data_IF_982517014662
#
_entry.id   IF_982517014662
#
_cell.length_a   1.000
_cell.length_b   1.000
_cell.length_c   1.000
_cell.angle_alpha   90.00
_cell.angle_beta   90.00
_cell.angle_gamma   90.00
#
_symmetry.space_group_name_H-M   'P 1'
#
loop_
_entity.id
_entity.type
_entity.pdbx_description
1 polymer ?
#
# COMPACT_ATOMS: atom_id res chain seq x y z
N UNK A 1 3.07 6.47 10.86
CA UNK A 1 4.67 6.55 10.60
C UNK A 1 5.24 5.72 9.91
N UNK A 2 5.61 6.30 8.62
CA UNK A 2 6.04 5.44 6.97
C UNK A 2 7.48 5.68 7.85
N UNK A 3 7.86 4.16 7.90
CA UNK A 3 9.60 4.11 8.20
C UNK A 3 10.12 3.84 6.33
N UNK A 4 10.48 4.29 5.66
CA UNK A 4 11.06 3.83 4.56
C UNK A 4 12.81 3.48 4.44
N UNK A 5 13.17 2.61 4.46
CA UNK A 5 14.80 1.93 4.40
C UNK A 5 14.74 1.97 2.89
N UNK A 6 15.10 3.16 2.35
CA UNK A 6 15.80 3.40 1.29
C UNK A 6 16.86 2.65 1.23
N UNK A 7 17.51 1.71 1.24
CA UNK A 7 18.42 0.96 0.59
C UNK A 7 19.26 2.04 -0.59
N UNK A 8 20.32 2.32 -0.37
CA UNK A 8 20.79 3.24 -1.56
C UNK A 8 21.21 2.07 -2.70
N UNK A 9 20.61 2.22 -4.60
CA UNK A 9 20.68 1.64 -5.26
C UNK A 9 21.88 1.29 -5.45
N UNK A 10 22.82 1.94 -5.55
CA UNK A 10 24.55 1.50 -5.63
C UNK A 10 24.83 1.04 -4.34
N UNK A 11 25.10 0.35 -3.48
CA UNK A 11 25.13 0.28 -1.89
C UNK A 11 24.66 -1.28 -1.48
N UNK A 12 23.54 -1.73 -2.06
CA UNK A 12 23.31 -3.33 -1.49
C UNK A 12 23.71 -3.94 -2.21
N UNK A 13 24.70 -5.12 -1.27
CA UNK A 13 25.21 -5.83 -2.03
C UNK A 13 23.87 -6.86 -2.78
N UNK A 14 24.69 -7.61 -4.08
CA UNK A 14 23.57 -8.35 -4.93
C UNK A 14 22.16 -7.40 -5.72
N UNK A 15 22.26 -6.53 -5.58
CA UNK A 15 21.51 -5.27 -6.10
C UNK A 15 20.07 -5.30 -5.68
N UNK A 16 20.03 -6.18 -4.56
CA UNK A 16 18.44 -6.77 -3.09
C UNK A 16 18.30 -5.10 -2.55
N UNK A 17 16.61 -4.57 -2.79
CA UNK A 17 16.23 -3.60 -2.04
C UNK A 17 15.23 -3.72 -1.25
N UNK A 18 14.90 -3.79 -0.52
CA UNK A 18 13.78 -4.42 0.36
C UNK A 18 13.18 -2.97 0.83
N UNK A 19 12.24 -2.96 0.99
CA UNK A 19 11.34 -1.18 2.10
C UNK A 19 10.06 -2.10 2.47
N UNK A 20 10.15 -1.94 3.76
CA UNK A 20 9.17 -2.12 5.17
C UNK A 20 8.38 -1.45 5.29
N UNK A 21 7.03 -0.76 5.28
CA UNK A 21 6.56 0.27 5.81
C UNK A 21 5.25 -0.02 6.44
N UNK A 22 4.92 0.84 7.53
CA UNK A 22 3.89 0.44 8.58
C UNK A 22 2.73 1.45 8.90
N UNK A 23 1.71 1.17 9.05
CA UNK A 23 0.59 2.58 9.30
C UNK A 23 0.10 2.38 10.22
N UNK A 24 -0.80 2.94 11.33
CA UNK A 24 -1.43 2.83 12.34
C UNK A 24 -2.30 3.80 12.43
N UNK A 25 -4.05 4.13 12.62
CA UNK A 25 -4.25 5.37 12.21
C UNK A 25 -5.50 4.51 14.06
N UNK A 26 -5.63 5.51 14.96
CA UNK A 26 -6.76 5.53 15.89
C UNK A 26 -7.42 6.40 16.04
N UNK A 27 -9.02 6.26 15.36
CA UNK A 27 -9.48 7.47 15.18
C UNK A 27 -10.23 6.98 16.50
N UNK A 28 -11.37 7.71 16.82
CA UNK A 28 -12.73 8.06 17.53
C UNK A 28 -13.42 6.70 17.16
N UNK A 29 -13.28 7.06 15.99
CA UNK A 29 -14.83 5.76 15.25
C UNK A 29 -14.06 5.21 14.15
N UNK A 30 -12.69 4.86 14.23
CA UNK A 30 -12.15 3.84 13.12
C UNK A 30 -10.47 3.55 13.39
N UNK A 31 -10.37 2.44 13.34
CA UNK A 31 -9.34 1.67 13.54
C UNK A 31 -8.31 1.10 12.81
N UNK A 32 -7.68 1.81 11.75
CA UNK A 32 -6.98 0.93 10.41
C UNK A 32 -5.46 0.59 11.21
N UNK A 33 -5.04 -0.80 10.74
CA UNK A 33 -3.97 -0.96 10.51
C UNK A 33 -3.15 -1.11 9.10
N UNK A 34 -1.88 -0.75 8.56
CA UNK A 34 -1.77 -1.47 7.64
C UNK A 34 0.28 -1.86 7.56
N UNK A 35 0.66 -3.12 7.18
CA UNK A 35 1.88 -3.28 6.91
C UNK A 35 2.29 -3.66 5.81
N UNK A 36 3.17 -3.34 5.31
CA UNK A 36 3.64 -3.64 3.95
C UNK A 36 5.02 -4.14 3.75
N UNK A 37 5.49 -4.88 2.70
CA UNK A 37 6.97 -5.22 2.56
C UNK A 37 7.27 -5.43 1.04
N UNK A 38 7.97 -5.11 0.33
CA UNK A 38 8.15 -4.41 -1.08
C UNK A 38 9.65 -5.03 -0.91
N UNK A 39 10.54 -5.92 -1.76
CA UNK A 39 11.42 -6.75 -2.18
C UNK A 39 11.72 -6.58 -3.71
N UNK A 40 12.88 -5.74 -4.28
CA UNK A 40 13.70 -5.38 -5.76
C UNK A 40 15.05 -6.02 -5.43
N UNK A 41 14.70 -7.29 -6.59
CA UNK A 41 15.95 -8.08 -7.00
C UNK A 41 16.66 -7.89 -8.45
N UNK A 42 17.17 -8.06 -9.17
CA UNK A 42 17.82 -7.62 -10.68
C UNK A 42 16.78 -7.27 -11.49
N UNK A 43 15.61 -6.04 -11.49
CA UNK A 43 14.76 -5.55 -11.71
C UNK A 43 13.34 -5.97 -11.80
N UNK A 44 13.41 -7.20 -10.89
CA UNK A 44 12.01 -7.92 -10.67
C UNK A 44 11.79 -7.23 -8.99
N UNK A 45 10.67 -6.76 -9.06
CA UNK A 45 9.86 -6.06 -7.64
C UNK A 45 8.56 -6.93 -7.08
N UNK A 46 8.65 -7.70 -6.10
CA UNK A 46 7.84 -8.45 -5.06
C UNK A 46 7.27 -7.22 -4.18
N UNK A 47 6.07 -7.07 -3.73
CA UNK A 47 5.34 -6.75 -2.71
C UNK A 47 4.44 -7.23 -2.27
N UNK A 48 3.93 -7.01 -1.05
CA UNK A 48 2.99 -7.08 -0.17
C UNK A 48 2.01 -6.61 0.66
N UNK A 49 1.38 -6.10 0.64
CA UNK A 49 0.73 -5.26 1.61
C UNK A 49 -0.44 -5.88 2.54
N UNK A 50 -0.69 -5.97 3.44
CA UNK A 50 -1.88 -6.30 5.09
C UNK A 50 -2.55 -5.28 5.39
N UNK A 51 -3.81 -4.73 5.09
CA UNK A 51 -4.45 -3.71 5.74
C UNK A 51 -5.78 -4.65 6.82
N UNK A 52 -5.79 -4.16 7.77
CA UNK A 52 -7.16 -4.41 8.60
C UNK A 52 -7.55 -3.03 8.97
N UNK A 53 -8.66 -2.75 8.49
CA UNK A 53 -9.61 -1.88 8.92
C UNK A 53 -10.84 -1.73 9.67
N UNK A 54 -11.00 -1.26 10.83
CA UNK A 54 -12.26 -1.13 11.18
C UNK A 54 -12.89 -0.01 11.65
N UNK A 55 -13.83 -0.05 11.18
CA UNK A 55 -14.51 1.20 10.59
C UNK A 55 -16.13 1.15 11.54
N UNK A 56 -16.28 1.64 12.63
CA UNK A 56 -17.21 1.45 13.41
C UNK A 56 -18.47 2.53 13.33
N UNK A 57 -18.26 3.61 12.70
CA UNK A 57 -19.09 4.71 11.88
C UNK A 57 -18.92 5.20 11.06
N UNK A 58 -19.94 5.19 10.03
CA UNK A 58 -19.60 5.81 8.50
C UNK A 58 -20.47 7.08 9.11
N UNK A 59 -20.12 8.48 9.27
CA UNK A 59 -21.55 9.49 8.75
C UNK A 59 -21.28 10.11 7.39
N UNK A 60 -22.87 9.75 6.85
CA UNK A 60 -23.26 10.49 5.60
C UNK A 60 -23.33 11.87 5.90
N UNK A 61 -22.58 13.28 4.80
CA UNK A 61 -22.82 14.52 5.36
C UNK A 61 -23.63 14.93 4.50
N UNK A 62 -24.92 14.08 4.10
CA UNK A 62 -26.13 14.65 3.41
C UNK A 62 -27.23 13.98 3.60
N UNK A 63 -27.93 15.02 4.40
CA UNK A 63 -29.26 14.40 5.68
C UNK A 63 -30.34 14.45 4.32
N UNK A 64 -30.61 13.35 3.41
CA UNK A 64 -31.92 13.25 2.81
C UNK A 64 -31.71 11.99 2.17
N UNK A 65 -32.88 11.20 2.73
CA UNK A 65 -33.01 10.26 2.46
C UNK A 65 -33.15 8.77 3.44
N UNK A 66 -34.45 8.32 4.28
CA UNK A 66 -34.47 7.15 4.74
C UNK A 66 -33.86 5.95 4.21
N UNK A 67 -32.49 5.83 4.81
CA UNK A 67 -32.01 4.15 4.11
C UNK A 67 -32.47 3.68 5.52
N UNK A 68 -33.50 3.14 6.06
CA UNK A 68 -34.06 2.24 7.03
C UNK A 68 -33.46 0.65 6.39
N UNK A 69 -32.46 0.46 5.88
CA UNK A 69 -31.70 -0.92 4.80
C UNK A 69 -30.57 -1.12 6.13
N UNK A 70 -30.85 -2.20 6.26
CA UNK A 70 -29.48 -3.07 7.18
C UNK A 70 -28.43 -3.07 5.95
N UNK A 71 -27.93 -2.14 5.74
CA UNK A 71 -27.03 -1.82 4.26
C UNK A 71 -26.57 -0.57 4.72
N UNK A 72 -25.70 -0.68 5.62
CA UNK A 72 -24.35 0.69 5.95
C UNK A 72 -23.33 0.20 5.69
N UNK A 73 -23.66 0.14 3.90
CA UNK A 73 -22.35 0.74 2.92
C UNK A 73 -21.07 1.45 3.87
N UNK A 74 -20.28 1.04 4.31
CA UNK A 74 -18.74 1.14 5.22
C UNK A 74 -18.57 1.19 6.70
N UNK A 75 -19.45 0.33 7.19
CA UNK A 75 -19.34 -0.26 8.75
C UNK A 75 -19.18 -1.62 8.40
N UNK A 76 -17.80 -1.70 8.99
CA UNK A 76 -17.24 -3.71 8.93
C UNK A 76 -15.79 -3.58 9.63
N UNK A 77 -15.46 -4.40 9.63
CA UNK A 77 -13.73 -5.32 9.40
C UNK A 77 -13.68 -5.99 8.43
N UNK A 78 -12.86 -5.09 7.82
CA UNK A 78 -12.10 -5.32 6.35
C UNK A 78 -10.69 -5.94 6.53
N UNK A 79 -10.63 -6.83 5.70
CA UNK A 79 -8.96 -7.55 5.88
C UNK A 79 -7.98 -7.38 4.44
N UNK A 80 -7.13 -6.69 4.13
CA UNK A 80 -7.05 -6.55 2.81
C UNK A 80 -5.35 -7.46 2.45
N UNK A 81 -5.83 -8.10 1.55
CA UNK A 81 -4.42 -8.65 1.30
C UNK A 81 -3.93 -8.37 -0.33
N UNK A 82 -2.78 -7.60 -0.51
CA UNK A 82 -2.57 -6.91 -2.24
C UNK A 82 -1.18 -7.92 -2.22
N UNK A 83 -1.00 -8.26 -3.09
CA UNK A 83 0.11 -9.00 -3.67
C UNK A 83 0.78 -8.06 -4.86
N UNK A 84 1.43 -7.27 -4.86
CA UNK A 84 2.05 -6.44 -6.06
C UNK A 84 3.35 -7.61 -6.95
N UNK A 85 3.38 -7.22 -8.22
CA UNK A 85 4.99 -7.79 -8.65
C UNK A 85 4.71 -6.72 -9.79
N UNK A 86 6.13 -6.29 -10.33
CA UNK A 86 7.04 -5.19 -10.96
C UNK A 86 8.27 -5.55 -11.35
N UNK A 87 8.30 -5.15 -12.39
CA UNK A 87 9.75 -4.71 -13.84
C UNK A 87 10.11 -3.76 -13.62
N UNK A 88 11.17 -3.59 -13.76
CA UNK A 88 12.15 -2.22 -13.70
C UNK A 88 12.71 -2.38 -15.76
N UNK A 89 12.48 -1.48 -16.16
CA UNK A 89 13.09 -0.83 -17.57
C UNK A 89 13.60 0.52 -17.08
N UNK A 90 15.08 -0.04 -17.20
CA UNK A 90 16.00 1.44 -16.73
C UNK A 90 16.07 1.48 -18.04
N UNK A 91 16.66 3.43 -17.54
CA UNK A 91 17.22 4.12 -18.89
C UNK A 91 16.62 4.22 -20.27
N UNK A 92 15.02 4.54 -19.77
CA UNK A 92 13.87 4.53 -21.10
C UNK A 92 14.36 5.63 -21.63
N UNK A 93 14.26 5.69 -23.14
CA UNK A 93 14.91 6.73 -24.24
C UNK A 93 16.35 6.98 -24.23
N UNK A 94 17.30 6.28 -23.24
CA UNK A 94 18.96 6.43 -23.46
C UNK A 94 18.74 7.68 -22.23
N UNK A 95 18.04 7.86 -21.26
CA UNK A 95 18.03 9.20 -20.46
C UNK A 95 18.51 8.21 -19.00
N UNK A 96 19.27 9.30 -18.56
CA UNK A 96 20.40 8.38 -17.23
C UNK A 96 18.79 8.70 -15.86
N UNK A 97 18.91 7.72 -15.52
CA UNK A 97 17.61 7.65 -14.07
C UNK A 97 16.32 7.69 -14.35
N UNK A 98 16.17 7.49 -15.57
CA UNK A 98 14.99 7.94 -16.38
C UNK A 98 13.95 6.08 -16.38
N UNK A 99 13.62 5.65 -15.13
CA UNK A 99 13.41 4.38 -14.61
C UNK A 99 11.48 4.04 -14.77
N UNK A 100 11.55 3.56 -16.00
CA UNK A 100 9.90 3.02 -15.46
C UNK A 100 9.82 1.22 -14.50
N UNK A 101 8.67 1.25 -13.99
CA UNK A 101 8.18 0.17 -13.27
C UNK A 101 7.20 -0.46 -13.97
N UNK A 102 6.75 -1.41 -14.64
CA UNK A 102 5.71 -1.73 -15.09
C UNK A 102 5.67 -2.89 -13.85
N UNK A 103 4.23 -3.01 -13.47
CA UNK A 103 3.15 -4.16 -12.52
C UNK A 103 2.21 -4.47 -12.45
N UNK A 104 1.60 -5.37 -11.80
CA UNK A 104 0.36 -5.21 -11.29
C UNK A 104 0.10 -5.60 -9.73
N UNK A 105 -1.46 -6.04 -9.83
CA UNK A 105 -1.76 -6.15 -8.00
C UNK A 105 -2.61 -7.18 -7.92
#
# INVERSE_FOLDING_TARGET
MSFNTAGNWNQSPDNLVVNVSTAYLDANQEKDFSAGVNAIWQRIGLGYIFAVNDIKQYKPTTSTDNLDSEDSLGKGKYKIYTVNASYLIPNVMDMDNFNIYLGSY
#
